data_IF_916854899709
#
_entry.id   IF_916854899709
#
_cell.length_a   1.000
_cell.length_b   1.000
_cell.length_c   1.000
_cell.angle_alpha   90.00
_cell.angle_beta   90.00
_cell.angle_gamma   90.00
#
_symmetry.space_group_name_H-M   'P 1'
#
loop_
_entity.id
_entity.type
_entity.pdbx_description
1 polymer ?
#
# COMPACT_ATOMS: atom_id res chain seq x y z
N UNK A 1 3.12 44.49 32.94
CA UNK A 1 3.18 42.76 32.68
C UNK A 1 4.59 41.91 32.75
N UNK A 2 4.95 41.78 33.60
CA UNK A 2 6.14 41.33 33.73
C UNK A 2 6.82 40.21 32.54
N UNK A 3 7.36 40.50 31.86
CA UNK A 3 7.93 39.64 30.61
C UNK A 3 8.72 38.18 31.20
N UNK A 4 6.98 37.11 31.07
CA UNK A 4 7.65 35.98 31.63
C UNK A 4 8.30 35.36 30.62
N UNK A 5 9.57 34.60 30.91
CA UNK A 5 10.23 33.85 29.70
C UNK A 5 9.13 32.90 29.17
N UNK A 6 8.67 33.00 28.20
CA UNK A 6 7.51 31.68 27.63
C UNK A 6 8.61 30.52 27.15
N UNK A 7 8.26 29.50 27.24
CA UNK A 7 8.97 28.05 27.35
C UNK A 7 8.85 27.99 25.60
N UNK A 8 9.98 27.84 24.77
CA UNK A 8 9.70 27.50 23.04
C UNK A 8 9.41 26.30 23.24
N UNK A 9 9.24 25.17 23.77
CA UNK A 9 8.42 24.15 24.10
C UNK A 9 6.82 24.50 23.41
N UNK A 10 6.30 25.45 23.51
CA UNK A 10 4.82 26.13 23.04
C UNK A 10 4.50 26.29 21.81
N UNK A 11 6.06 26.66 20.97
CA UNK A 11 6.33 27.24 19.65
C UNK A 11 5.28 27.96 19.93
N UNK A 12 4.70 29.43 20.51
CA UNK A 12 3.88 30.29 20.31
C UNK A 12 5.08 31.77 20.33
N UNK A 13 4.94 32.22 18.91
CA UNK A 13 5.83 33.22 18.62
C UNK A 13 5.07 34.25 19.08
N UNK A 14 5.95 35.50 19.56
CA UNK A 14 5.34 36.91 19.42
C UNK A 14 5.07 37.53 18.13
N UNK A 15 4.48 37.90 17.42
CA UNK A 15 4.12 38.96 16.56
C UNK A 15 4.79 39.66 16.13
N UNK A 16 5.45 39.94 15.42
CA UNK A 16 6.22 40.98 15.27
C UNK A 16 6.03 42.04 13.87
N UNK A 17 5.79 43.32 14.72
CA UNK A 17 5.02 44.20 13.42
C UNK A 17 6.04 44.84 12.21
N UNK A 18 5.77 44.31 11.15
CA UNK A 18 6.67 44.73 10.14
C UNK A 18 6.25 46.16 9.31
N UNK A 19 6.82 47.06 8.81
CA UNK A 19 6.02 48.21 8.80
C UNK A 19 6.33 48.33 6.93
N UNK A 20 5.13 47.74 6.01
CA UNK A 20 5.09 48.03 4.75
C UNK A 20 3.70 48.13 4.18
N UNK A 21 2.77 47.67 4.34
CA UNK A 21 1.30 47.66 3.56
C UNK A 21 0.32 47.60 4.59
N UNK A 22 -0.91 47.83 4.22
CA UNK A 22 -2.24 47.44 4.59
C UNK A 22 -2.67 46.08 4.49
N UNK A 23 -2.13 45.39 3.45
CA UNK A 23 -2.42 43.77 3.78
C UNK A 23 -1.53 43.54 5.32
N UNK A 24 -0.45 43.92 5.65
CA UNK A 24 0.70 43.53 6.43
C UNK A 24 -0.03 43.76 7.46
N UNK A 25 -0.74 45.06 7.91
CA UNK A 25 -1.39 45.23 8.80
C UNK A 25 -2.86 44.18 9.43
N UNK A 26 -3.30 44.13 8.83
CA UNK A 26 -4.45 43.11 8.76
C UNK A 26 -3.43 41.35 9.02
N UNK A 27 -2.89 41.47 8.15
CA UNK A 27 -1.99 39.63 9.10
C UNK A 27 -1.62 39.92 10.95
N UNK A 28 -1.14 41.31 10.66
CA UNK A 28 -0.12 41.45 12.51
C UNK A 28 -1.65 41.64 12.90
N UNK A 29 -2.29 42.03 13.11
CA UNK A 29 -3.79 42.36 13.30
C UNK A 29 -4.06 40.72 13.91
N UNK A 30 -4.12 40.28 12.94
CA UNK A 30 -5.08 38.36 13.10
C UNK A 30 -3.77 37.60 13.76
N UNK A 31 -2.48 37.70 13.58
CA UNK A 31 -1.30 37.07 14.50
C UNK A 31 -1.49 37.45 15.35
N UNK A 32 -1.69 38.77 16.07
CA UNK A 32 -2.00 39.38 17.58
C UNK A 32 -3.22 38.74 18.08
N UNK A 33 -4.17 38.98 17.86
CA UNK A 33 -5.24 37.87 18.15
C UNK A 33 -5.28 37.28 18.33
N UNK A 34 -5.01 36.28 17.87
CA UNK A 34 -4.30 34.42 17.85
C UNK A 34 -3.59 34.13 18.68
N UNK A 35 -2.37 35.27 19.08
CA UNK A 35 -1.51 34.77 20.28
C UNK A 35 -2.07 35.22 21.41
N UNK A 36 -3.16 36.36 21.22
CA UNK A 36 -3.68 36.87 22.69
C UNK A 36 -4.19 35.62 22.93
N UNK A 37 -5.27 34.87 22.31
CA UNK A 37 -6.03 34.09 22.47
C UNK A 37 -5.23 32.68 23.00
N UNK A 38 -4.44 32.08 22.60
CA UNK A 38 -3.41 31.03 22.70
C UNK A 38 -2.84 31.00 24.03
N UNK A 39 -2.69 32.71 24.56
CA UNK A 39 -2.15 32.80 25.93
C UNK A 39 -2.98 32.99 26.52
N UNK A 40 -4.09 33.11 26.67
CA UNK A 40 -5.28 33.19 27.66
C UNK A 40 -5.30 31.78 28.37
N UNK A 41 -5.60 30.70 27.05
CA UNK A 41 -5.53 29.75 27.18
C UNK A 41 -4.40 28.98 27.85
N UNK A 42 -2.77 29.35 27.85
CA UNK A 42 -1.80 28.77 28.91
C UNK A 42 -1.73 29.27 30.04
N UNK A 43 -2.17 30.41 29.88
CA UNK A 43 -3.18 31.32 31.39
C UNK A 43 -3.84 30.05 32.17
N UNK A 44 -4.83 30.05 31.40
CA UNK A 44 -5.88 28.91 32.23
C UNK A 44 -5.24 27.68 32.64
N UNK A 45 -4.16 26.57 32.24
CA UNK A 45 -3.25 26.01 32.39
C UNK A 45 -2.60 26.26 33.51
N UNK A 46 -1.50 27.11 33.00
CA UNK A 46 -0.69 28.27 34.51
C UNK A 46 -1.31 27.93 35.57
N UNK A 47 -2.64 28.04 35.92
CA UNK A 47 -3.64 28.69 37.06
C UNK A 47 -3.95 27.51 37.90
N UNK A 48 -3.52 26.21 36.98
CA UNK A 48 -3.57 25.07 37.59
C UNK A 48 -2.62 24.34 37.44
N UNK A 49 -1.77 24.08 36.98
CA UNK A 49 -0.26 23.88 37.04
C UNK A 49 0.92 24.85 36.47
N UNK A 50 1.35 25.62 37.75
CA UNK A 50 2.00 26.74 38.00
C UNK A 50 3.35 26.14 37.34
N UNK A 51 4.28 26.92 36.38
CA UNK A 51 5.51 27.06 35.79
C UNK A 51 5.08 26.29 34.55
N UNK A 52 4.00 25.69 33.80
CA UNK A 52 3.97 25.24 32.43
C UNK A 52 4.02 25.91 32.12
N UNK A 53 3.84 27.27 31.78
CA UNK A 53 4.31 28.51 30.76
C UNK A 53 5.90 28.75 30.76
N UNK A 54 6.80 28.84 31.71
CA UNK A 54 7.98 29.41 32.04
C UNK A 54 8.77 27.69 31.36
N UNK A 55 8.17 26.56 31.56
CA UNK A 55 8.58 25.17 31.18
C UNK A 55 9.38 24.81 32.52
N UNK A 56 8.70 24.97 33.56
CA UNK A 56 9.71 23.94 34.99
C UNK A 56 9.35 22.49 34.42
N UNK A 57 10.77 22.02 34.86
CA UNK A 57 11.19 20.45 35.18
C UNK A 57 10.16 19.69 35.63
N UNK A 58 9.93 18.58 34.97
CA UNK A 58 9.36 17.87 36.41
C UNK A 58 7.75 17.68 36.98
N UNK A 59 7.14 18.79 35.89
CA UNK A 59 5.79 19.01 36.64
C UNK A 59 4.49 17.88 36.60
N UNK A 60 4.00 17.76 37.35
CA UNK A 60 3.03 16.64 37.61
C UNK A 60 1.62 17.02 37.63
N UNK A 61 0.68 16.60 36.19
CA UNK A 61 -0.76 17.19 36.32
C UNK A 61 -1.65 16.19 36.38
N UNK A 62 -2.61 16.94 37.29
CA UNK A 62 -3.44 15.45 37.10
C UNK A 62 -4.47 15.48 36.68
N UNK A 63 -5.11 14.27 36.29
CA UNK A 63 -6.08 13.89 35.25
C UNK A 63 -7.20 14.47 34.98
N UNK A 64 -7.59 15.13 36.32
CA UNK A 64 -8.74 16.58 37.03
C UNK A 64 -8.65 17.55 36.15
N UNK A 65 -7.37 18.16 36.44
CA UNK A 65 -7.06 19.50 35.80
C UNK A 65 -6.49 19.56 34.17
N UNK A 66 -5.90 18.65 33.60
CA UNK A 66 -5.92 18.35 32.56
C UNK A 66 -7.30 18.01 31.45
N UNK A 67 -8.05 17.47 31.95
CA UNK A 67 -9.56 17.19 31.75
C UNK A 67 -10.46 18.73 31.65
N UNK A 68 -10.45 18.91 32.59
CA UNK A 68 -11.01 20.65 32.85
C UNK A 68 -10.27 21.47 32.10
N UNK A 69 -9.52 21.65 31.57
CA UNK A 69 -8.96 22.15 30.85
C UNK A 69 -9.26 22.13 28.96
N UNK A 70 -9.27 20.88 29.03
CA UNK A 70 -9.30 20.69 27.37
C UNK A 70 -11.15 20.61 27.51
N UNK A 71 -11.89 20.39 28.95
CA UNK A 71 -13.68 20.77 28.49
C UNK A 71 -13.72 22.36 28.24
N UNK A 72 -12.98 22.94 29.32
CA UNK A 72 -13.42 24.78 29.59
C UNK A 72 -12.79 24.96 27.91
N UNK A 73 -11.86 24.96 26.85
CA UNK A 73 -11.67 24.99 26.00
C UNK A 73 -12.54 24.04 24.60
N UNK A 74 -12.65 23.46 25.08
CA UNK A 74 -14.30 22.82 23.82
C UNK A 74 -15.37 23.83 24.01
N UNK A 75 -15.72 24.27 25.34
CA UNK A 75 -16.96 24.92 25.58
C UNK A 75 -16.64 25.96 24.86
N UNK A 76 -15.66 27.07 25.16
CA UNK A 76 -15.71 28.18 25.27
C UNK A 76 -14.75 28.54 23.45
N UNK A 77 -14.14 27.48 22.76
CA UNK A 77 -13.49 27.84 21.83
C UNK A 77 -14.57 27.61 19.92
N UNK A 78 -14.33 28.67 19.33
CA UNK A 78 -15.59 28.04 18.16
C UNK A 78 -14.77 26.97 17.50
N UNK A 79 -15.87 26.61 16.64
CA UNK A 79 -15.21 24.79 16.07
C UNK A 79 -14.34 25.32 15.22
N UNK A 80 -14.57 26.46 14.09
CA UNK A 80 -13.62 26.65 13.43
C UNK A 80 -11.93 26.58 13.75
N UNK A 81 -12.15 26.89 15.45
CA UNK A 81 -10.54 27.15 15.59
C UNK A 81 -10.26 26.14 16.68
N UNK A 82 -11.47 25.57 17.26
CA UNK A 82 -11.06 24.41 17.86
C UNK A 82 -10.29 23.38 17.40
N UNK A 83 -9.88 22.43 16.80
CA UNK A 83 -9.09 22.00 16.03
C UNK A 83 -7.65 22.52 16.82
N UNK A 84 -7.02 23.39 15.86
CA UNK A 84 -5.92 24.14 15.71
C UNK A 84 -5.27 24.54 17.36
N UNK A 85 -6.59 25.23 17.97
CA UNK A 85 -6.38 25.75 19.27
C UNK A 85 -5.97 24.31 20.44
N UNK A 86 -7.02 23.02 20.24
CA UNK A 86 -6.69 21.50 20.69
C UNK A 86 -5.40 21.06 20.18
N UNK A 87 -4.91 21.23 19.20
CA UNK A 87 -3.59 20.11 18.74
C UNK A 87 -2.27 21.21 19.08
N UNK A 88 -2.79 22.86 19.77
CA UNK A 88 -1.47 23.48 19.91
C UNK A 88 -0.80 23.25 21.49
N UNK A 89 -2.37 22.43 22.28
CA UNK A 89 -2.06 22.26 23.92
C UNK A 89 -1.25 21.10 24.00
N UNK A 90 -2.11 19.87 23.10
CA UNK A 90 -1.43 18.70 22.57
C UNK A 90 -0.08 19.05 22.64
N UNK A 91 0.64 19.22 21.45
CA UNK A 91 1.47 19.57 21.20
C UNK A 91 2.81 19.94 22.10
N UNK A 92 2.09 20.92 22.92
CA UNK A 92 2.88 21.67 23.75
C UNK A 92 3.10 20.45 24.91
N UNK A 93 2.29 19.79 25.42
CA UNK A 93 2.22 19.07 26.54
C UNK A 93 3.16 17.40 25.82
N UNK A 94 2.95 17.36 24.93
CA UNK A 94 3.87 16.05 23.93
C UNK A 94 5.25 16.53 24.51
N UNK A 95 5.68 17.85 23.84
CA UNK A 95 7.07 18.63 24.25
C UNK A 95 7.44 18.16 25.13
N UNK A 96 6.58 18.76 26.39
CA UNK A 96 7.00 18.78 27.96
C UNK A 96 6.95 17.47 28.18
N UNK A 97 6.12 16.86 28.05
CA UNK A 97 6.75 15.07 28.97
C UNK A 97 7.79 14.41 28.21
N UNK A 98 8.80 14.88 27.04
CA UNK A 98 9.48 14.19 25.78
C UNK A 98 10.85 14.95 26.92
N UNK A 99 10.89 16.39 26.82
CA UNK A 99 12.03 17.40 26.94
C UNK A 99 12.04 17.53 28.76
N UNK A 100 10.91 17.79 29.34
CA UNK A 100 10.27 18.26 30.74
C UNK A 100 10.45 16.94 31.84
N UNK A 101 10.08 16.34 31.21
CA UNK A 101 9.98 14.81 32.06
C UNK A 101 8.78 15.11 32.59
N UNK A 102 7.87 16.03 32.06
CA UNK A 102 6.68 16.04 32.46
C UNK A 102 5.59 14.66 33.03
N UNK A 103 5.13 14.77 34.17
CA UNK A 103 3.80 13.62 33.78
C UNK A 103 2.51 14.24 34.10
N UNK A 104 1.90 13.72 32.91
CA UNK A 104 0.27 14.52 32.53
C UNK A 104 -0.37 13.47 31.05
N UNK A 105 -1.48 13.16 31.62
CA UNK A 105 -1.89 12.13 30.37
C UNK A 105 -2.28 13.01 29.03
N UNK A 106 -1.73 13.11 27.69
CA UNK A 106 -1.93 13.48 26.84
C UNK A 106 -3.29 13.47 26.13
N UNK A 107 -3.91 14.31 26.06
CA UNK A 107 -5.23 13.62 24.70
C UNK A 107 -4.82 14.08 23.57
N UNK A 108 -6.07 12.28 23.50
CA UNK A 108 -5.74 12.63 21.55
C UNK A 108 -5.74 13.37 20.96
N UNK A 109 -4.70 14.19 19.90
CA UNK A 109 -5.00 15.27 18.78
C UNK A 109 -6.15 15.03 18.08
N UNK A 110 -7.14 16.11 17.87
CA UNK A 110 -7.92 15.88 16.75
C UNK A 110 -7.80 16.02 15.44
N UNK A 111 -8.25 14.79 14.77
CA UNK A 111 -7.97 15.01 13.20
C UNK A 111 -9.25 14.87 12.49
N UNK A 112 -9.33 15.90 11.52
CA UNK A 112 -9.97 15.89 10.52
C UNK A 112 -10.24 15.15 9.25
N UNK A 113 -10.65 13.77 9.63
CA UNK A 113 -10.76 13.01 8.28
C UNK A 113 -11.94 13.80 6.91
N UNK A 114 -11.01 13.64 6.01
CA UNK A 114 -11.35 14.25 5.04
C UNK A 114 -12.74 13.37 4.60
N UNK A 115 -13.68 13.74 4.12
CA UNK A 115 -15.12 13.12 3.30
C UNK A 115 -14.19 12.48 2.42
N UNK A 116 -13.92 11.24 2.28
CA UNK A 116 -13.68 10.16 0.95
C UNK A 116 -14.85 10.81 -0.38
N UNK A 117 -14.09 11.33 -1.46
CA UNK A 117 -14.97 11.71 -2.65
C UNK A 117 -16.11 10.22 -3.15
N UNK A 118 -17.01 10.85 -3.78
CA UNK A 118 -17.80 9.57 -4.36
C UNK A 118 -16.68 8.81 -5.32
N UNK A 119 -17.20 7.45 -5.04
CA UNK A 119 -16.22 6.83 -6.37
C UNK A 119 -16.70 7.18 -7.70
N UNK A 120 -17.72 7.49 -7.97
CA UNK A 120 -18.64 8.14 -8.98
C UNK A 120 -19.37 9.82 -9.15
N UNK A 121 -18.54 10.31 -10.19
CA UNK A 121 -18.88 12.11 -9.92
C UNK A 121 -19.73 12.33 -11.67
N UNK A 122 -20.35 13.31 -11.78
CA UNK A 122 -21.14 13.23 -13.18
C UNK A 122 -20.13 13.40 -14.25
N UNK A 123 -18.77 13.88 -13.77
CA UNK A 123 -17.75 13.70 -14.72
C UNK A 123 -17.33 12.90 -14.78
N UNK A 124 -17.27 11.76 -13.93
CA UNK A 124 -16.08 10.26 -14.39
C UNK A 124 -17.46 9.34 -15.69
N UNK A 125 -19.12 9.81 -14.77
CA UNK A 125 -19.74 8.99 -15.46
C UNK A 125 -19.88 9.81 -17.08
N UNK A 126 -20.25 10.83 -17.52
CA UNK A 126 -19.68 11.20 -18.37
C UNK A 126 -18.88 10.86 -19.45
N UNK A 127 -17.41 10.30 -18.87
CA UNK A 127 -16.27 10.16 -19.69
C UNK A 127 -16.52 7.68 -20.12
N UNK A 128 -17.70 7.35 -19.22
CA UNK A 128 -17.79 6.05 -19.70
C UNK A 128 -18.39 5.92 -21.26
N UNK A 129 -19.20 6.63 -22.20
CA UNK A 129 -19.29 6.72 -23.36
C UNK A 129 -18.17 6.30 -24.09
N UNK A 130 -16.32 6.70 -23.73
CA UNK A 130 -15.50 6.86 -24.20
C UNK A 130 -15.14 5.25 -24.33
N UNK A 131 -15.04 4.58 -22.72
CA UNK A 131 -15.02 3.43 -22.29
C UNK A 131 -15.80 2.41 -23.10
N UNK A 132 -17.04 2.69 -23.37
CA UNK A 132 -18.23 1.93 -24.11
C UNK A 132 -17.32 1.36 -25.30
N UNK A 133 -17.47 2.37 -26.04
CA UNK A 133 -16.30 2.78 -27.41
C UNK A 133 -15.55 2.02 -27.47
N UNK A 134 -14.62 1.64 -26.54
CA UNK A 134 -13.03 1.13 -26.18
C UNK A 134 -13.56 -0.48 -25.86
N UNK A 135 -14.78 -0.45 -25.44
CA UNK A 135 -14.58 -2.26 -24.71
C UNK A 135 -15.32 -2.34 -26.32
N UNK A 136 -16.04 -2.19 -27.15
CA UNK A 136 -17.13 -3.23 -28.46
C UNK A 136 -15.71 -2.75 -28.94
N UNK A 137 -15.07 -2.02 -29.27
CA UNK A 137 -13.92 -2.37 -30.18
C UNK A 137 -12.61 -3.28 -29.51
N UNK A 138 -12.68 -3.58 -28.51
CA UNK A 138 -11.76 -4.94 -27.79
C UNK A 138 -12.41 -6.33 -28.09
N UNK A 139 -13.87 -6.48 -27.75
CA UNK A 139 -14.57 -7.31 -27.97
C UNK A 139 -14.51 -7.94 -29.47
N UNK A 140 -14.86 -6.88 -30.40
CA UNK A 140 -14.91 -7.10 -31.89
C UNK A 140 -13.46 -7.52 -32.61
N UNK A 141 -12.42 -7.52 -32.03
CA UNK A 141 -11.05 -7.55 -32.39
C UNK A 141 -10.68 -9.34 -32.12
N UNK A 142 -10.79 -9.55 -33.32
CA UNK A 142 -10.35 -11.45 -33.45
C UNK A 142 -8.76 -11.87 -33.62
N UNK A 143 -8.08 -10.56 -34.41
CA UNK A 143 -6.17 -10.86 -34.26
C UNK A 143 -5.78 -9.63 -35.12
N UNK A 144 -4.91 -9.59 -34.86
CA UNK A 144 -3.83 -8.76 -36.00
C UNK A 144 -2.83 -9.19 -37.04
N UNK A 145 -3.17 -9.48 -38.06
CA UNK A 145 -2.34 -10.22 -39.20
C UNK A 145 -1.17 -9.39 -39.69
N UNK A 146 -0.99 -7.81 -39.09
CA UNK A 146 0.34 -7.39 -39.37
C UNK A 146 1.55 -6.74 -38.53
N UNK A 147 1.19 -7.81 -37.58
CA UNK A 147 2.36 -7.52 -36.23
C UNK A 147 3.23 -8.75 -36.07
N UNK A 148 4.36 -8.48 -35.94
CA UNK A 148 5.62 -9.25 -35.55
C UNK A 148 6.68 -8.64 -34.93
N UNK A 149 7.35 -10.22 -34.10
CA UNK A 149 8.45 -9.84 -33.71
C UNK A 149 8.14 -9.25 -32.02
N UNK A 150 8.44 -7.86 -31.56
CA UNK A 150 8.24 -7.26 -30.24
C UNK A 150 7.23 -6.37 -30.36
N UNK A 151 6.36 -6.03 -31.70
CA UNK A 151 5.41 -4.84 -32.08
C UNK A 151 4.42 -6.37 -31.48
N UNK A 152 4.27 -7.73 -32.02
CA UNK A 152 3.27 -8.63 -31.64
C UNK A 152 2.78 -8.68 -30.26
N UNK A 153 4.91 -8.58 -29.19
CA UNK A 153 4.85 -8.70 -27.91
C UNK A 153 4.33 -7.80 -26.99
N UNK A 154 4.12 -6.74 -27.68
CA UNK A 154 3.91 -5.31 -27.02
C UNK A 154 2.17 -5.55 -27.21
N UNK A 155 1.97 -5.50 -28.22
CA UNK A 155 0.29 -5.50 -28.62
C UNK A 155 -0.38 -6.77 -28.21
N UNK A 156 -0.10 -8.36 -27.34
CA UNK A 156 -0.70 -9.32 -26.72
C UNK A 156 -0.79 -8.95 -25.29
N UNK A 157 0.40 -8.24 -24.75
CA UNK A 157 0.40 -8.15 -23.35
C UNK A 157 -0.21 -7.20 -23.04
N UNK A 158 -0.25 -5.72 -24.40
CA UNK A 158 -1.67 -4.85 -24.02
C UNK A 158 -2.39 -5.43 -24.15
N UNK A 159 -3.24 -6.25 -24.97
CA UNK A 159 -4.36 -6.38 -25.30
C UNK A 159 -5.29 -7.24 -23.55
N UNK A 160 -4.05 -7.81 -22.98
CA UNK A 160 -4.05 -8.91 -22.08
C UNK A 160 -4.46 -7.74 -20.83
N UNK A 161 -3.60 -7.12 -20.63
CA UNK A 161 -3.71 -5.77 -19.81
C UNK A 161 -5.30 -5.24 -19.47
N UNK A 162 -5.21 -4.66 -21.01
CA UNK A 162 -6.79 -4.05 -21.50
C UNK A 162 -8.06 -4.94 -20.73
N UNK A 163 -7.91 -6.07 -20.93
CA UNK A 163 -8.66 -7.08 -20.42
C UNK A 163 -8.67 -7.47 -18.66
N UNK A 164 -7.65 -6.94 -18.13
CA UNK A 164 -7.67 -7.07 -16.94
C UNK A 164 -8.25 -6.22 -16.09
N UNK A 165 -7.78 -4.54 -16.80
CA UNK A 165 -8.31 -3.15 -16.39
C UNK A 165 -10.11 -3.57 -16.02
N UNK A 166 -10.38 -4.18 -17.57
CA UNK A 166 -11.55 -4.06 -18.04
C UNK A 166 -12.73 -4.54 -17.37
N UNK A 167 -12.32 -6.11 -16.84
CA UNK A 167 -12.76 -6.69 -15.83
C UNK A 167 -13.12 -6.43 -14.71
N UNK A 168 -12.02 -5.19 -14.11
CA UNK A 168 -12.25 -4.70 -12.75
C UNK A 168 -11.31 -5.09 -12.07
N UNK A 169 -10.52 -6.60 -12.23
CA UNK A 169 -9.48 -7.24 -11.62
C UNK A 169 -8.24 -6.42 -11.46
N UNK A 170 -7.58 -5.46 -12.07
CA UNK A 170 -6.32 -4.59 -12.34
C UNK A 170 -6.65 -3.11 -12.55
N UNK A 171 -7.18 -2.47 -11.49
CA UNK A 171 -7.82 -0.59 -11.06
C UNK A 171 -6.75 0.31 -10.30
N UNK A 172 -5.48 -0.49 -9.87
CA UNK A 172 -4.73 0.27 -9.06
C UNK A 172 -3.40 0.55 -9.82
N UNK A 173 -2.56 1.99 -10.42
CA UNK A 173 -0.92 2.03 -11.19
C UNK A 173 -0.01 0.90 -10.30
N UNK A 174 -0.22 1.02 -9.02
CA UNK A 174 1.02 0.56 -8.26
C UNK A 174 0.70 -1.04 -8.67
N UNK A 175 -0.29 -1.59 -8.96
CA UNK A 175 -0.54 -2.99 -9.14
C UNK A 175 -0.23 -3.64 -10.26
N UNK A 176 -0.42 -2.57 -11.78
CA UNK A 176 -0.06 -2.10 -12.87
C UNK A 176 1.47 -2.37 -12.83
N UNK A 177 1.72 -1.66 -12.16
CA UNK A 177 3.87 -1.51 -12.31
C UNK A 177 4.19 -2.95 -11.94
N UNK A 178 3.61 -3.40 -10.94
CA UNK A 178 4.10 -5.02 -10.60
C UNK A 178 3.82 -5.99 -11.74
N UNK A 179 3.14 -5.83 -12.70
CA UNK A 179 2.52 -7.03 -13.66
C UNK A 179 3.87 -7.33 -14.28
N UNK A 180 5.02 -6.93 -14.86
CA UNK A 180 6.16 -6.84 -15.51
C UNK A 180 6.74 -8.51 -14.68
N UNK A 181 7.05 -7.92 -13.42
CA UNK A 181 7.90 -9.17 -12.78
C UNK A 181 7.09 -10.75 -12.58
N UNK A 182 5.69 -9.94 -12.12
CA UNK A 182 4.68 -10.79 -11.58
C UNK A 182 4.11 -11.75 -12.90
N UNK A 183 4.32 -11.13 -14.13
CA UNK A 183 4.32 -12.02 -15.30
C UNK A 183 5.58 -12.92 -15.64
N UNK A 184 6.70 -12.54 -15.55
CA UNK A 184 8.28 -13.20 -15.56
C UNK A 184 8.19 -14.05 -14.73
N UNK A 185 7.40 -14.13 -13.33
CA UNK A 185 7.36 -15.18 -12.20
C UNK A 185 6.26 -16.33 -12.45
N UNK A 186 5.54 -16.53 -13.90
CA UNK A 186 4.45 -17.53 -14.21
C UNK A 186 2.97 -16.93 -13.20
N UNK A 187 2.21 -17.85 -13.90
CA UNK A 187 0.94 -17.85 -13.30
C UNK A 187 0.49 -19.01 -12.77
N UNK A 188 -0.06 -19.42 -11.67
CA UNK A 188 -0.64 -20.42 -11.14
C UNK A 188 -2.03 -20.99 -10.99
N UNK A 189 -2.24 -22.34 -11.43
CA UNK A 189 -3.84 -23.07 -10.92
C UNK A 189 -3.89 -23.75 -9.89
N UNK A 190 -5.50 -23.28 -9.66
CA UNK A 190 -5.80 -23.76 -8.40
C UNK A 190 -7.42 -24.60 -8.84
N UNK A 191 -7.53 -25.34 -8.32
CA UNK A 191 -9.05 -26.20 -9.21
C UNK A 191 -9.68 -25.14 -9.86
N UNK A 192 -9.68 -25.07 -11.03
CA UNK A 192 -10.85 -24.06 -12.18
C UNK A 192 -10.50 -22.86 -11.71
N UNK A 193 -9.46 -22.36 -11.39
CA UNK A 193 -8.98 -20.78 -11.51
C UNK A 193 -7.75 -20.31 -11.53
N UNK A 194 -7.27 -19.62 -12.62
CA UNK A 194 -5.99 -19.43 -12.92
C UNK A 194 -5.84 -17.82 -12.06
N UNK A 195 -4.76 -18.06 -11.30
CA UNK A 195 -4.33 -16.65 -10.42
C UNK A 195 -2.80 -15.95 -10.80
N UNK A 196 -2.89 -14.76 -10.70
CA UNK A 196 -1.37 -14.28 -10.45
C UNK A 196 -0.70 -13.86 -9.43
N UNK A 197 0.10 -13.64 -8.92
CA UNK A 197 0.76 -12.98 -7.24
C UNK A 197 1.38 -12.14 -7.58
N UNK A 198 1.05 -10.98 -7.24
CA UNK A 198 1.54 -9.54 -7.14
C UNK A 198 2.48 -9.81 -5.79
N UNK A 199 3.84 -9.45 -5.49
CA UNK A 199 4.60 -9.26 -4.13
C UNK A 199 5.12 -8.11 -4.08
N UNK A 200 4.56 -7.05 -3.07
CA UNK A 200 5.03 -6.27 -2.94
C UNK A 200 6.16 -6.14 -1.47
N UNK A 201 7.60 -6.15 -1.97
CA UNK A 201 8.69 -5.64 -0.37
C UNK A 201 8.58 -4.93 0.33
N UNK A 202 8.22 -5.42 1.66
CA UNK A 202 8.19 -4.37 2.85
C UNK A 202 9.55 -4.03 3.38
N UNK A 203 10.31 -4.72 3.11
CA UNK A 203 11.92 -4.46 3.56
C UNK A 203 12.88 -4.82 3.10
N UNK A 204 13.33 -3.57 2.71
CA UNK A 204 14.95 -4.07 1.80
C UNK A 204 15.63 -4.79 2.12
N UNK A 205 16.71 -5.86 2.09
CA UNK A 205 17.56 -6.18 2.78
C UNK A 205 18.76 -5.03 3.39
N UNK A 206 19.10 -4.07 2.33
CA UNK A 206 20.28 -2.80 2.85
C UNK A 206 19.55 -1.80 4.13
N UNK A 207 17.96 -1.90 4.31
CA UNK A 207 17.48 -1.08 5.28
C UNK A 207 18.23 -1.05 7.05
N UNK A 208 18.74 -2.14 6.85
CA UNK A 208 19.13 -2.68 8.34
C UNK A 208 20.77 -2.51 8.35
N UNK A 209 21.49 -2.55 7.48
CA UNK A 209 22.79 -2.45 7.23
C UNK A 209 23.33 -0.74 6.72
N UNK A 210 22.64 0.25 7.12
CA UNK A 210 23.23 1.27 6.32
C UNK A 210 23.72 1.99 7.94
N UNK A 211 23.01 1.75 9.36
CA UNK A 211 22.87 2.80 10.72
C UNK A 211 24.03 2.06 11.35
N UNK A 212 24.97 1.19 10.77
CA UNK A 212 26.68 0.70 11.29
C UNK A 212 27.76 0.83 10.44
N UNK A 213 28.51 1.40 9.82
CA UNK A 213 29.37 1.96 10.11
C UNK A 213 30.30 3.64 9.86
N UNK A 214 30.48 3.95 10.56
CA UNK A 214 31.56 5.08 11.02
C UNK A 214 32.58 4.23 11.74
N UNK A 215 33.22 3.43 11.39
CA UNK A 215 34.74 2.75 12.37
C UNK A 215 35.80 2.15 11.89
N UNK A 216 36.70 2.89 12.08
CA UNK A 216 37.92 2.51 11.21
C UNK A 216 38.58 0.96 11.04
N UNK A 217 39.05 1.00 9.85
CA UNK A 217 40.39 0.19 9.20
C UNK A 217 40.38 -1.04 9.68
N UNK A 218 40.24 -1.91 8.27
CA UNK A 218 41.72 -3.13 8.10
C UNK A 218 41.34 -4.43 8.37
N UNK A 219 40.86 -5.26 7.47
CA UNK A 219 41.35 -6.63 7.66
C UNK A 219 40.74 -7.10 6.21
N UNK A 220 42.06 -7.67 5.13
CA UNK A 220 42.10 -8.30 4.38
C UNK A 220 41.34 -9.77 4.31
N UNK A 221 39.72 -9.79 4.42
CA UNK A 221 38.60 -10.66 4.43
C UNK A 221 37.69 -10.77 3.45
N UNK A 222 37.46 -11.42 2.12
CA UNK A 222 36.29 -11.17 1.39
C UNK A 222 34.90 -11.27 2.06
N UNK A 223 34.00 -10.34 1.88
CA UNK A 223 32.81 -10.26 2.86
C UNK A 223 32.31 -11.63 3.08
N UNK A 224 31.70 -11.83 4.23
CA UNK A 224 31.03 -13.34 4.41
C UNK A 224 29.61 -13.53 3.25
N UNK A 225 29.44 -14.56 2.35
CA UNK A 225 28.70 -14.17 1.13
C UNK A 225 27.12 -13.93 2.50
N UNK A 226 26.24 -13.28 1.61
CA UNK A 226 24.68 -13.09 2.98
C UNK A 226 24.67 -14.35 3.40
N UNK A 227 24.08 -14.81 4.23
CA UNK A 227 23.60 -16.57 4.68
C UNK A 227 22.17 -15.95 3.64
N UNK A 228 22.26 -17.63 3.04
CA UNK A 228 20.83 -17.75 2.07
C UNK A 228 19.83 -17.58 2.64
N UNK A 229 19.06 -16.77 2.29
CA UNK A 229 18.00 -16.71 3.14
C UNK A 229 16.87 -17.45 2.87
N UNK A 230 16.16 -18.70 3.69
CA UNK A 230 15.19 -19.51 3.56
C UNK A 230 13.71 -18.75 2.66
N UNK A 231 13.15 -19.52 1.68
CA UNK A 231 12.13 -19.39 1.23
C UNK A 231 10.96 -18.72 2.16
N UNK A 232 11.08 -19.27 3.24
CA UNK A 232 10.12 -18.47 4.19
C UNK A 232 10.17 -16.93 4.92
N UNK A 233 11.68 -16.84 5.10
CA UNK A 233 12.25 -15.10 5.21
C UNK A 233 12.27 -14.44 4.11
N UNK A 234 12.25 -14.98 2.96
CA UNK A 234 11.97 -14.25 1.54
C UNK A 234 10.33 -13.85 1.83
N UNK A 235 9.57 -14.49 2.34
CA UNK A 235 7.84 -14.45 2.02
C UNK A 235 7.41 -13.52 3.25
N UNK A 236 8.07 -13.61 4.55
CA UNK A 236 7.93 -12.43 5.91
C UNK A 236 8.19 -11.36 5.21
N UNK A 237 8.93 -11.27 4.52
CA UNK A 237 9.62 -9.40 4.28
C UNK A 237 8.81 -8.75 2.92
N UNK A 238 7.46 -9.92 2.69
CA UNK A 238 6.93 -9.64 1.49
C UNK A 238 5.16 -9.63 1.69
N UNK A 239 4.44 -8.49 0.92
CA UNK A 239 3.08 -8.02 0.98
C UNK A 239 2.65 -9.29 -0.39
N UNK A 240 2.07 -9.92 -0.12
CA UNK A 240 1.18 -10.53 -1.28
C UNK A 240 -0.56 -10.77 -1.65
N UNK A 241 -0.41 -10.00 -2.85
CA UNK A 241 -1.57 -9.97 -3.73
C UNK A 241 -1.90 -10.91 -4.57
N UNK A 242 -3.07 -12.03 -4.61
CA UNK A 242 -3.53 -12.17 -6.12
C UNK A 242 -5.21 -12.10 -6.61
N UNK A 243 -4.53 -11.74 -8.04
CA UNK A 243 -5.00 -11.66 -9.13
C UNK A 243 -5.77 -13.20 -9.51
N UNK A 244 -6.89 -13.10 -9.15
CA UNK A 244 -7.80 -14.34 -9.80
C UNK A 244 -8.31 -13.89 -11.37
N UNK A 245 -8.11 -14.84 -12.00
CA UNK A 245 -8.33 -14.34 -13.56
C UNK A 245 -9.94 -15.18 -14.08
N UNK A 246 -10.35 -13.73 -14.44
CA UNK A 246 -11.71 -14.66 -15.60
C UNK A 246 -11.34 -15.52 -16.61
N UNK A 247 -12.33 -16.46 -17.33
CA UNK A 247 -11.45 -17.39 -18.06
C UNK A 247 -11.38 -16.76 -19.51
N UNK A 248 -11.46 -15.27 -19.68
CA UNK A 248 -11.00 -14.72 -21.01
C UNK A 248 -9.42 -14.53 -20.57
N UNK A 249 -9.28 -13.92 -19.34
CA UNK A 249 -7.89 -13.33 -18.98
C UNK A 249 -7.19 -14.21 -18.80
N UNK A 250 -7.31 -15.86 -18.72
CA UNK A 250 -7.06 -16.46 -18.49
C UNK A 250 -6.48 -17.27 -20.20
N UNK A 251 -7.10 -17.23 -20.91
CA UNK A 251 -7.25 -17.53 -22.56
C UNK A 251 -6.47 -16.89 -22.91
N UNK A 252 -6.52 -15.14 -22.80
CA UNK A 252 -5.43 -14.20 -23.53
C UNK A 252 -4.22 -14.27 -22.84
N UNK A 253 -4.22 -14.92 -21.68
CA UNK A 253 -2.96 -14.73 -20.90
C UNK A 253 -2.07 -16.02 -21.53
N UNK A 254 -2.58 -17.62 -21.68
CA UNK A 254 -2.18 -18.68 -21.93
C UNK A 254 -1.83 -18.35 -23.32
N UNK A 255 -2.61 -17.59 -24.15
CA UNK A 255 -2.42 -17.58 -25.58
C UNK A 255 -0.97 -16.37 -25.68
N UNK A 256 -0.76 -15.46 -24.94
CA UNK A 256 0.43 -14.42 -25.02
C UNK A 256 1.82 -15.69 -24.82
N UNK A 257 1.32 -16.13 -23.49
CA UNK A 257 2.90 -16.99 -22.83
C UNK A 257 3.09 -18.24 -23.90
N UNK A 258 2.06 -18.75 -24.89
CA UNK A 258 2.75 -19.70 -26.28
C UNK A 258 3.05 -19.16 -27.53
N UNK A 259 2.67 -17.79 -27.58
CA UNK A 259 3.36 -16.96 -28.32
C UNK A 259 4.69 -16.36 -28.60
N UNK A 260 5.20 -15.61 -27.35
CA UNK A 260 6.16 -14.95 -26.85
C UNK A 260 6.90 -15.39 -25.17
N UNK A 261 5.98 -16.86 -25.35
CA UNK A 261 6.93 -17.43 -24.02
C UNK A 261 6.48 -16.44 -22.45
N UNK A 262 7.60 -16.35 -21.64
CA UNK A 262 7.56 -16.15 -19.98
C UNK A 262 8.20 -14.70 -19.90
N UNK A 263 8.62 -14.52 -20.72
CA UNK A 263 9.91 -13.15 -20.92
C UNK A 263 8.28 -11.93 -21.30
N UNK A 264 8.88 -10.59 -20.07
CA UNK A 264 8.05 -9.62 -20.44
C UNK A 264 8.70 -8.70 -21.83
N UNK A 265 7.70 -8.19 -22.62
CA UNK A 265 8.28 -6.98 -23.62
C UNK A 265 9.58 -6.52 -23.44
N UNK A 266 10.84 -6.37 -24.00
CA UNK A 266 11.83 -5.42 -24.25
C UNK A 266 12.01 -4.89 -24.86
N UNK A 267 12.55 -3.44 -24.62
CA UNK A 267 13.20 -2.48 -25.72
C UNK A 267 14.26 -2.99 -26.65
N UNK A 268 14.59 -2.23 -27.80
CA UNK A 268 15.94 -2.92 -28.33
C UNK A 268 17.26 -2.46 -27.66
N UNK A 269 17.21 -1.52 -26.51
CA UNK A 269 18.56 -1.36 -25.09
C UNK A 269 18.46 -2.12 -24.23
N UNK A 270 17.31 -3.58 -24.82
CA UNK A 270 17.30 -4.95 -23.60
C UNK A 270 16.38 -4.62 -22.13
N UNK A 271 15.84 -3.01 -22.23
CA UNK A 271 15.34 -2.43 -21.13
C UNK A 271 13.70 -3.33 -21.01
N UNK A 272 13.63 -3.28 -19.97
CA UNK A 272 11.84 -3.57 -19.59
C UNK A 272 10.84 -2.61 -20.71
N UNK A 273 9.69 -3.16 -20.89
CA UNK A 273 9.04 -1.75 -21.63
C UNK A 273 7.83 -2.14 -20.31
N UNK A 274 7.95 -0.23 -20.37
CA UNK A 274 6.95 -0.28 -19.22
C UNK A 274 5.67 -0.63 -20.04
N UNK A 275 5.09 -0.68 -18.55
CA UNK A 275 3.33 -1.01 -18.90
C UNK A 275 2.52 -0.18 -19.62
N UNK A 276 2.55 0.79 -19.40
CA UNK A 276 1.56 2.18 -19.75
C UNK A 276 2.14 1.67 -21.49
N UNK A 277 3.45 2.41 -21.65
CA UNK A 277 3.88 1.40 -22.86
C UNK A 277 3.13 0.19 -24.00
N UNK A 278 2.99 -0.93 -23.16
CA UNK A 278 2.21 -1.96 -23.92
C UNK A 278 1.01 -1.45 -24.27
N UNK A 279 -0.10 -0.99 -22.74
CA UNK A 279 -1.33 -0.86 -22.70
C UNK A 279 -2.01 0.33 -23.61
N UNK A 280 -0.95 1.32 -24.13
CA UNK A 280 -1.21 2.53 -25.06
C UNK A 280 -1.05 2.27 -26.35
N UNK A 281 0.07 1.14 -26.93
CA UNK A 281 0.10 0.50 -28.37
C UNK A 281 -1.05 -0.53 -28.44
N UNK A 282 -1.14 -1.27 -27.44
CA UNK A 282 -2.71 -2.14 -27.90
C UNK A 282 -3.67 -1.10 -27.88
N UNK A 283 -4.22 -0.02 -27.38
CA UNK A 283 -5.60 1.19 -27.50
C UNK A 283 -4.92 1.92 -28.84
N UNK A 284 -4.15 2.22 -28.75
CA UNK A 284 -3.70 2.85 -30.62
C UNK A 284 -4.21 1.96 -31.18
N UNK A 285 -3.89 0.49 -31.47
CA UNK A 285 -4.52 0.05 -32.43
C UNK A 285 -6.02 -0.43 -32.92
N UNK A 286 -6.81 -0.28 -31.40
CA UNK A 286 -8.04 -0.34 -31.86
C UNK A 286 -8.60 0.88 -31.98
N UNK A 287 -8.22 1.81 -31.47
CA UNK A 287 -8.71 3.11 -31.59
C UNK A 287 -7.83 4.69 -32.24
N UNK A 288 -8.04 4.16 -33.37
CA UNK A 288 -6.97 4.80 -34.40
C UNK A 288 -7.41 6.36 -34.07
N UNK A 289 -8.57 6.91 -34.01
CA UNK A 289 -9.29 8.33 -34.24
C UNK A 289 -9.27 8.99 -32.87
N UNK A 290 -9.50 8.26 -31.67
CA UNK A 290 -9.50 8.81 -30.62
C UNK A 290 -8.75 7.59 -29.73
N UNK A 291 -7.89 8.31 -29.12
CA UNK A 291 -6.96 7.10 -28.40
C UNK A 291 -6.91 8.25 -26.89
N UNK A 292 -7.34 7.28 -26.03
CA UNK A 292 -6.88 7.89 -24.19
C UNK A 292 -6.17 8.10 -23.90
N UNK A 293 -5.88 9.87 -23.47
CA UNK A 293 -4.67 10.69 -23.14
C UNK A 293 -4.04 9.88 -22.47
N UNK A 294 -4.39 9.56 -21.60
CA UNK A 294 -2.92 9.00 -20.56
C UNK A 294 -3.82 7.61 -19.72
N UNK A 295 -2.88 6.57 -19.20
CA UNK A 295 -3.02 5.43 -18.13
C UNK A 295 -4.24 6.07 -17.36
N UNK A 296 -3.83 6.93 -16.50
CA UNK A 296 -4.79 7.83 -15.57
C UNK A 296 -6.44 7.77 -15.54
N UNK A 297 -6.44 8.36 -16.66
CA UNK A 297 -7.57 8.50 -17.67
C UNK A 297 -8.81 7.12 -17.47
N UNK A 298 -7.54 6.32 -18.24
CA UNK A 298 -8.39 4.99 -18.55
C UNK A 298 -8.60 4.33 -17.24
N UNK A 299 -7.91 4.10 -16.21
CA UNK A 299 -8.24 3.56 -14.75
C UNK A 299 -9.60 4.81 -14.51
N UNK A 300 -9.53 6.28 -14.55
CA UNK A 300 -10.42 6.72 -14.08
C UNK A 300 -12.07 6.06 -14.60
N UNK A 301 -11.66 5.58 -16.38
CA UNK A 301 -13.18 5.26 -16.74
C UNK A 301 -13.34 3.75 -16.31
N UNK A 302 -12.29 2.79 -16.08
CA UNK A 302 -12.72 1.42 -15.83
C UNK A 302 -12.87 1.10 -14.35
N UNK A 303 -12.63 2.31 -13.56
CA UNK A 303 -13.46 2.22 -12.48
C UNK A 303 -14.97 2.91 -11.61
N UNK A 304 -15.01 3.69 -12.52
CA UNK A 304 -16.09 4.11 -12.73
C UNK A 304 -17.09 3.00 -13.27
N UNK A 305 -16.85 2.47 -14.57
CA UNK A 305 -17.41 0.82 -15.14
C UNK A 305 -17.90 -0.01 -13.89
N UNK A 306 -16.71 -0.21 -13.28
CA UNK A 306 -16.45 -1.64 -12.33
C UNK A 306 -17.08 -1.13 -11.00
N UNK A 307 -17.26 0.11 -10.92
CA UNK A 307 -18.10 0.90 -9.98
C UNK A 307 -20.02 0.60 -9.59
N UNK A 308 -20.25 0.45 -11.13
CA UNK A 308 -21.64 0.26 -11.74
C UNK A 308 -21.48 -1.52 -11.74
N UNK A 309 -20.90 -2.14 -12.33
CA UNK A 309 -20.77 -3.61 -12.86
C UNK A 309 -20.78 -4.33 -11.56
N UNK A 310 -19.64 -4.11 -10.24
CA UNK A 310 -19.28 -5.04 -9.48
C UNK A 310 -19.59 -4.89 -8.52
N UNK A 311 -19.83 -5.61 -7.28
CA UNK A 311 -20.09 -5.20 -5.73
C UNK A 311 -18.81 -4.26 -4.95
N UNK A 312 -19.16 -3.49 -4.39
CA UNK A 312 -18.78 -1.91 -4.06
C UNK A 312 -17.18 -2.68 -3.28
N UNK A 313 -17.19 -4.05 -2.51
CA UNK A 313 -16.17 -4.76 -2.04
C UNK A 313 -15.10 -5.39 -2.85
N UNK A 314 -15.61 -6.11 -3.74
CA UNK A 314 -14.68 -5.47 -5.09
C UNK A 314 -13.97 -4.55 -5.78
N UNK A 315 -14.50 -3.88 -6.23
CA UNK A 315 -14.02 -2.51 -6.55
C UNK A 315 -13.20 -2.19 -5.60
N UNK A 316 -13.54 -1.98 -4.36
CA UNK A 316 -12.38 -1.47 -3.41
C UNK A 316 -11.42 -2.57 -3.43
N UNK A 317 -11.37 -3.65 -3.23
CA UNK A 317 -10.26 -4.60 -3.58
C UNK A 317 -9.37 -4.49 -4.73
N UNK A 318 -9.80 -4.31 -5.62
CA UNK A 318 -8.94 -3.85 -7.20
C UNK A 318 -8.46 -2.27 -7.08
N UNK A 319 -9.18 -1.47 -6.65
CA UNK A 319 -8.85 -0.47 -6.59
C UNK A 319 -7.41 0.45 -5.94
N UNK A 320 -7.56 -0.18 -4.50
CA UNK A 320 -6.81 0.10 -3.15
C UNK A 320 -6.13 -0.60 -3.06
N UNK A 321 -4.64 -0.15 -2.83
CA UNK A 321 -3.40 -0.87 -2.31
C UNK A 321 -3.51 -1.53 -1.09
N UNK A 322 -3.97 -0.60 -0.06
CA UNK A 322 -4.03 -1.67 1.51
C UNK A 322 -5.48 -2.25 1.56
N UNK A 323 -6.78 -2.64 0.55
CA UNK A 323 -7.26 -3.51 0.60
C UNK A 323 -6.97 -4.91 1.07
N UNK A 324 -6.87 -5.30 1.92
CA UNK A 324 -6.56 -6.84 2.59
C UNK A 324 -5.76 -7.61 1.78
N UNK A 325 -4.64 -8.23 2.38
CA UNK A 325 -3.42 -8.97 2.04
C UNK A 325 -3.57 -10.46 2.07
N UNK A 326 -3.54 -10.95 0.82
CA UNK A 326 -3.59 -12.09 0.24
C UNK A 326 -2.68 -13.07 1.31
N UNK A 327 -2.99 -14.42 1.48
CA UNK A 327 -1.96 -15.23 2.38
C UNK A 327 -0.57 -15.23 1.96
N UNK A 328 0.28 -15.89 2.59
CA UNK A 328 1.59 -16.21 1.73
C UNK A 328 1.79 -17.21 0.91
N UNK A 329 2.42 -17.61 0.21
CA UNK A 329 2.42 -18.50 -0.95
C UNK A 329 2.59 -20.35 -0.43
N UNK A 330 3.04 -20.02 0.50
CA UNK A 330 3.39 -21.04 1.41
C UNK A 330 2.17 -21.55 2.19
N UNK A 331 1.33 -20.48 2.76
CA UNK A 331 -0.14 -20.82 3.42
C UNK A 331 -0.92 -21.08 2.71
N UNK A 332 -1.06 -20.46 1.63
CA UNK A 332 -2.49 -20.54 0.43
C UNK A 332 -2.11 -21.89 -0.02
N UNK A 333 -0.90 -22.43 -0.63
CA UNK A 333 -1.44 -23.82 -0.91
C UNK A 333 -0.75 -24.76 0.35
N UNK A 334 -1.20 -24.39 1.96
CA UNK A 334 -1.68 -25.72 2.73
C UNK A 334 -2.89 -25.50 2.75
N UNK A 335 -3.69 -24.13 2.42
CA UNK A 335 -4.69 -24.03 2.31
C UNK A 335 -5.63 -24.78 1.56
N UNK A 336 -4.94 -24.55 -0.10
CA UNK A 336 -5.93 -25.30 -0.71
C UNK A 336 -5.41 -27.00 -1.00
N UNK A 337 -4.27 -27.41 -0.51
CA UNK A 337 -3.97 -28.48 -0.69
C UNK A 337 -4.04 -29.60 0.65
N UNK A 338 -5.08 -28.73 1.89
CA UNK A 338 -5.36 -29.22 2.66
C UNK A 338 -3.96 -30.34 3.88
N UNK A 339 -3.43 -29.71 3.56
CA UNK A 339 -1.83 -30.39 4.21
C UNK A 339 -1.27 -29.62 4.82
N UNK A 340 -1.70 -30.68 5.76
CA UNK A 340 -0.79 -29.73 7.69
C UNK A 340 0.60 -30.23 7.49
N UNK A 341 1.92 -29.71 7.22
CA UNK A 341 2.75 -30.45 7.72
C UNK A 341 2.91 -30.71 9.10
N UNK A 342 2.56 -32.04 9.68
CA UNK A 342 3.02 -32.48 11.01
C UNK A 342 4.33 -32.71 10.71
N UNK A 343 4.80 -31.79 12.08
CA UNK A 343 6.40 -31.83 12.35
C UNK A 343 6.74 -33.17 12.44
N UNK A 344 7.77 -33.53 11.51
CA UNK A 344 8.38 -34.76 12.12
C UNK A 344 8.83 -34.85 13.25
N UNK A 345 8.31 -36.02 14.12
CA UNK A 345 8.31 -36.42 15.08
C UNK A 345 10.42 -36.42 15.70
N UNK A 346 10.30 -35.39 16.86
CA UNK A 346 11.84 -35.77 17.53
C UNK A 346 12.39 -36.83 16.82
N UNK A 347 13.67 -36.99 16.42
CA UNK A 347 14.02 -38.15 16.47
C UNK A 347 14.75 -38.49 17.62
N UNK A 348 13.72 -39.62 18.20
CA UNK A 348 14.11 -40.82 19.03
C UNK A 348 15.28 -41.11 19.07
N UNK A 349 16.55 -40.38 19.22
CA UNK A 349 17.61 -41.03 19.38
C UNK A 349 17.46 -42.95 19.33
N UNK A 350 17.60 -43.85 18.62
CA UNK A 350 17.76 -45.04 18.26
C UNK A 350 19.00 -45.43 19.37
N UNK A 351 18.60 -46.59 21.03
CA UNK A 351 19.56 -47.39 21.27
C UNK A 351 19.53 -48.92 20.33
N UNK A 352 20.69 -48.88 19.63
CA UNK A 352 21.47 -49.67 18.96
C UNK A 352 21.11 -51.50 19.15
N UNK A 353 21.26 -52.25 18.10
CA UNK A 353 21.73 -53.32 17.83
C UNK A 353 20.10 -54.50 18.00
N UNK A 354 19.76 -55.32 17.19
CA UNK A 354 20.38 -56.38 16.93
C UNK A 354 19.70 -56.90 15.15
N UNK A 355 20.05 -57.28 14.56
CA UNK A 355 20.18 -58.35 13.17
C UNK A 355 19.09 -59.57 13.52
N UNK A 356 17.79 -59.17 12.55
CA UNK A 356 17.37 -60.51 12.07
C UNK A 356 17.07 -60.42 10.72
N UNK A 357 17.34 -61.71 9.56
CA UNK A 357 17.00 -61.36 7.95
C UNK A 357 15.87 -62.32 8.01
N UNK A 358 14.64 -61.91 7.50
CA UNK A 358 13.73 -62.55 6.83
C UNK A 358 12.87 -62.30 5.46
N UNK A 359 12.67 -62.72 4.81
CA UNK A 359 12.32 -62.43 3.04
C UNK A 359 10.99 -62.66 3.34
N UNK A 360 9.95 -62.22 2.67
CA UNK A 360 8.95 -62.33 1.76
C UNK A 360 8.64 -61.17 1.18
N UNK A 361 8.34 -61.62 0.21
CA UNK A 361 7.18 -61.09 -1.30
C UNK A 361 6.39 -59.89 -1.17
N UNK A 362 6.22 -59.27 -2.46
CA UNK A 362 5.70 -57.90 -2.86
C UNK A 362 3.74 -58.50 -3.11
N UNK A 363 3.05 -57.40 -2.40
CA UNK A 363 1.96 -57.32 -2.56
C UNK A 363 1.00 -56.56 -3.86
N UNK A 364 0.49 -57.74 -4.30
CA UNK A 364 -0.56 -57.52 -5.88
C UNK A 364 -0.92 -56.03 -5.87
N UNK A 365 -1.26 -55.08 -6.13
CA UNK A 365 -2.13 -54.17 -6.95
C UNK A 365 -3.55 -54.96 -7.24
N UNK A 366 -4.95 -54.73 -6.59
CA UNK A 366 -5.98 -54.82 -7.42
C UNK A 366 -6.74 -53.74 -8.41
N UNK A 367 -6.67 -54.18 -9.22
CA UNK A 367 -7.26 -53.66 -10.32
C UNK A 367 -8.73 -52.93 -10.57
N UNK A 368 -8.73 -51.95 -10.90
CA UNK A 368 -10.26 -51.24 -11.36
C UNK A 368 -11.24 -52.05 -11.90
N UNK A 369 -12.42 -52.05 -11.39
CA UNK A 369 -13.68 -52.52 -12.62
C UNK A 369 -14.00 -51.08 -13.20
N UNK A 370 -13.99 -51.75 -14.91
CA UNK A 370 -14.72 -51.12 -16.12
C UNK A 370 -16.37 -51.14 -15.89
N UNK A 371 -16.98 -50.10 -16.59
CA UNK A 371 -17.86 -50.02 -16.50
C UNK A 371 -18.58 -51.17 -17.14
N UNK A 372 -20.20 -51.92 -16.85
CA UNK A 372 -21.10 -52.49 -17.87
C UNK A 372 -21.68 -51.53 -18.84
N UNK A 373 -22.29 -51.59 -19.39
CA UNK A 373 -23.50 -50.98 -20.37
C UNK A 373 -24.27 -50.23 -20.19
#
# INVERSE_FOLDING_TARGET
>A
MSDKTLWSGWRLLRPQKKATDGQEKRRYQRDRERYQFLMGILETLEQKVPGVIEGKPNLSFSDTDTTAVFEALHQNTPPKALRKTHNFLVRGLENGHEKLKWRVTIPSPLVTDVRKPPTVTTSSFSDLHRWDALVEKHDAMSSVENLSGNALSKWMVGRWLFQLIREGALLNKRHLEQMPQAFEQGFSFAPGTGFITLADCIQSPNSAEEEKEEGEASDDNPPPEPPSETPIEKELRSHYRRLCLSPMSQLLLLNTYQNIGNAWPRTASKSIVPVEQCLMFYIKHIAVETPPVNMSALLTMAKTASALDMPPLLTHYASKADASLSLRPSSWQRLLNHNVLIAPPPLQSTPTTKTSTSTSKPLTRPALPLPTS
#
